data_IF_038645121284
#
_entry.id   IF_038645121284
#
_cell.length_a   1.000
_cell.length_b   1.000
_cell.length_c   1.000
_cell.angle_alpha   90.00
_cell.angle_beta   90.00
_cell.angle_gamma   90.00
#
_symmetry.space_group_name_H-M   'P 1'
#
loop_
_entity.id
_entity.type
_entity.pdbx_description
1 polymer ?
#
# COMPACT_ATOMS: atom_id res chain seq x y z
N UNK A 1 -23.57 -8.36 -11.23
CA UNK A 1 -22.26 -9.29 -11.15
C UNK A 1 -21.24 -8.25 -11.79
N UNK A 2 -20.11 -7.95 -11.29
CA UNK A 2 -19.23 -7.59 -12.27
C UNK A 2 -18.05 -8.28 -12.65
N UNK A 3 -17.51 -8.12 -13.52
CA UNK A 3 -15.57 -8.02 -14.49
C UNK A 3 -14.64 -7.60 -14.24
N UNK A 4 -13.74 -7.73 -13.67
CA UNK A 4 -12.46 -7.19 -13.34
C UNK A 4 -11.30 -7.72 -14.12
N UNK A 5 -11.02 -7.44 -15.44
CA UNK A 5 -9.83 -7.76 -16.17
C UNK A 5 -8.63 -7.09 -15.59
N UNK A 6 -7.69 -7.17 -14.70
CA UNK A 6 -6.24 -7.50 -14.55
C UNK A 6 -5.16 -7.53 -15.65
N UNK A 7 -4.57 -6.56 -16.15
CA UNK A 7 -3.88 -6.55 -16.87
C UNK A 7 -2.20 -6.66 -16.25
N UNK A 8 -0.68 -7.35 -16.05
CA UNK A 8 0.32 -6.66 -15.87
C UNK A 8 1.12 -6.17 -16.72
N UNK A 9 1.32 -4.61 -16.85
CA UNK A 9 1.64 -3.69 -17.21
C UNK A 9 3.32 -4.20 -17.95
N UNK A 10 3.91 -5.35 -17.24
CA UNK A 10 5.23 -5.47 -17.91
C UNK A 10 5.06 -6.71 -18.86
N UNK A 11 3.87 -7.35 -19.01
CA UNK A 11 3.38 -8.24 -20.26
C UNK A 11 3.44 -7.71 -21.60
N UNK A 12 3.95 -8.89 -22.84
CA UNK A 12 4.10 -8.16 -23.63
C UNK A 12 3.14 -9.00 -24.63
N UNK A 13 1.90 -9.55 -23.93
CA UNK A 13 0.41 -9.54 -24.69
C UNK A 13 -0.90 -8.82 -24.13
N UNK A 14 -1.80 -8.83 -24.98
CA UNK A 14 -2.89 -7.90 -24.23
C UNK A 14 -3.50 -8.86 -23.46
N UNK A 15 -3.31 -10.31 -22.85
CA UNK A 15 -4.05 -11.26 -22.49
C UNK A 15 -4.40 -10.55 -21.04
N UNK A 16 -5.31 -10.66 -20.52
CA UNK A 16 -5.63 -10.44 -19.38
C UNK A 16 -4.93 -11.61 -18.16
N UNK A 17 -4.39 -11.13 -17.63
CA UNK A 17 -3.47 -11.36 -16.11
C UNK A 17 -4.41 -12.59 -15.35
N UNK A 18 -5.44 -11.90 -14.91
CA UNK A 18 -6.26 -12.56 -13.60
C UNK A 18 -7.69 -11.92 -14.26
N UNK A 19 -9.00 -12.58 -13.98
CA UNK A 19 -10.11 -12.48 -13.87
C UNK A 19 -10.64 -12.44 -13.00
N UNK A 20 -11.82 -11.59 -12.02
CA UNK A 20 -12.31 -11.53 -11.14
C UNK A 20 -13.47 -10.95 -11.81
N UNK A 21 -14.36 -12.38 -11.18
CA UNK A 21 -16.00 -12.08 -11.35
C UNK A 21 -16.64 -11.99 -9.36
N UNK A 22 -17.37 -10.30 -9.43
CA UNK A 22 -17.40 -9.83 -8.11
C UNK A 22 -19.02 -9.60 -8.07
N UNK A 23 -19.82 -10.24 -7.27
CA UNK A 23 -21.33 -9.68 -6.79
C UNK A 23 -21.01 -8.50 -6.32
N UNK A 24 -22.44 -7.44 -6.36
CA UNK A 24 -22.29 -6.03 -5.60
C UNK A 24 -22.38 -6.08 -4.31
N UNK A 25 -22.66 -7.19 -3.49
CA UNK A 25 -22.32 -7.32 -1.90
C UNK A 25 -20.71 -6.95 -1.42
N UNK A 26 -20.30 -8.90 -2.10
CA UNK A 26 -19.10 -8.47 -1.91
C UNK A 26 -18.38 -7.11 -2.62
N UNK A 27 -18.36 -6.32 -3.87
CA UNK A 27 -18.13 -5.08 -4.05
C UNK A 27 -17.86 -3.91 -2.72
N UNK A 28 -19.61 -3.70 -2.45
CA UNK A 28 -19.46 -2.64 -1.16
C UNK A 28 -18.55 -3.15 -0.45
N UNK A 29 -18.62 -4.56 0.25
CA UNK A 29 -17.79 -4.80 0.98
C UNK A 29 -16.42 -4.38 1.29
N UNK A 30 -15.83 -5.09 -0.36
CA UNK A 30 -14.24 -4.04 -0.52
C UNK A 30 -14.08 -2.58 -0.26
N UNK A 31 -15.39 -1.76 -1.27
CA UNK A 31 -14.82 -0.42 -1.40
C UNK A 31 -15.14 -0.05 0.47
N UNK A 32 -15.76 -0.41 1.32
CA UNK A 32 -15.70 0.12 2.40
C UNK A 32 -14.51 -0.19 3.24
N UNK A 33 -14.10 -1.62 3.06
CA UNK A 33 -12.67 -1.65 3.56
C UNK A 33 -11.90 -1.07 3.35
N UNK A 34 -11.57 -0.75 2.08
CA UNK A 34 -10.31 -0.21 1.50
C UNK A 34 -10.48 1.92 2.17
N UNK A 35 -11.85 2.12 2.05
CA UNK A 35 -11.56 3.45 2.46
C UNK A 35 -11.89 3.77 3.93
N UNK A 36 -11.80 2.38 4.62
CA UNK A 36 -11.30 2.66 6.16
C UNK A 36 -9.93 2.66 6.23
N UNK A 37 -9.13 2.04 5.80
CA UNK A 37 -8.11 1.20 5.55
C UNK A 37 -6.92 2.87 4.97
N UNK A 38 -7.21 3.13 4.02
CA UNK A 38 -7.28 4.60 3.30
C UNK A 38 -7.36 5.53 4.61
N UNK A 39 -8.21 5.99 5.25
CA UNK A 39 -8.76 6.87 6.25
C UNK A 39 -8.02 6.93 8.02
N UNK A 40 -7.74 5.32 7.88
CA UNK A 40 -6.75 5.49 8.98
C UNK A 40 -5.51 6.44 9.06
N UNK A 41 -4.93 6.39 7.57
CA UNK A 41 -3.34 7.00 7.04
C UNK A 41 -2.65 6.41 7.52
N UNK A 42 -1.16 6.77 7.60
CA UNK A 42 0.20 6.34 7.43
C UNK A 42 0.57 6.28 8.89
N UNK A 43 1.19 5.07 9.20
CA UNK A 43 1.70 5.03 11.12
C UNK A 43 2.26 6.27 11.21
N UNK A 44 2.47 6.99 12.16
CA UNK A 44 2.99 8.25 12.62
C UNK A 44 4.23 8.04 13.12
N UNK A 45 5.61 8.41 12.76
CA UNK A 45 6.50 8.09 13.78
C UNK A 45 6.98 8.97 14.99
N UNK A 46 7.44 8.04 16.17
CA UNK A 46 7.51 8.80 17.31
C UNK A 46 8.25 9.64 17.37
N UNK A 47 9.33 9.71 16.96
CA UNK A 47 10.28 10.76 16.77
C UNK A 47 10.31 11.98 16.24
N UNK A 48 9.52 11.90 14.67
CA UNK A 48 9.35 13.20 13.93
C UNK A 48 8.32 13.64 13.63
N UNK A 49 6.97 12.77 13.89
CA UNK A 49 5.63 13.01 14.40
C UNK A 49 5.09 13.25 12.70
N UNK A 50 6.04 12.70 11.84
CA UNK A 50 5.28 12.57 10.38
C UNK A 50 5.10 11.32 10.06
N UNK A 51 4.48 11.13 9.09
CA UNK A 51 4.04 10.13 8.42
C UNK A 51 5.01 8.94 7.98
N UNK A 52 5.11 7.83 8.27
CA UNK A 52 5.97 6.67 7.68
C UNK A 52 5.78 6.27 6.23
N UNK A 53 6.85 7.00 4.86
CA UNK A 53 6.78 6.33 3.85
C UNK A 53 6.73 4.74 4.28
N UNK A 54 6.27 3.64 2.88
CA UNK A 54 6.28 2.39 3.25
C UNK A 54 7.87 2.46 2.59
N UNK A 55 8.19 2.72 1.43
CA UNK A 55 9.04 2.68 0.49
C UNK A 55 10.61 3.32 1.50
N UNK A 56 10.78 4.38 1.99
CA UNK A 56 11.47 4.98 2.73
C UNK A 56 11.80 5.35 3.35
N UNK A 57 11.16 5.71 4.85
CA UNK A 57 11.75 6.92 5.97
C UNK A 57 12.85 7.31 6.58
N UNK A 58 13.08 8.49 5.63
CA UNK A 58 14.77 9.12 6.42
C UNK A 58 14.14 9.76 7.45
N UNK A 59 14.30 9.70 9.00
CA UNK A 59 14.11 10.67 10.08
C UNK A 59 14.92 11.37 10.74
N UNK A 60 14.56 13.29 10.23
CA UNK A 60 15.79 13.79 10.36
C UNK A 60 16.23 13.43 12.12
N UNK A 61 15.08 13.27 13.14
CA UNK A 61 15.69 13.16 14.56
C UNK A 61 16.26 11.36 14.66
N UNK A 62 16.76 10.73 13.46
CA UNK A 62 17.29 9.39 13.83
C UNK A 62 18.38 10.20 13.53
N UNK A 63 19.10 11.11 13.16
CA UNK A 63 20.80 11.50 12.84
C UNK A 63 21.35 11.55 13.99
N UNK A 64 21.71 10.10 14.08
CA UNK A 64 22.59 9.86 15.63
C UNK A 64 22.49 8.86 15.54
N UNK A 65 21.87 8.02 15.43
CA UNK A 65 22.13 6.45 15.53
C UNK A 65 21.92 5.73 14.43
N UNK A 66 23.29 5.58 13.88
CA UNK A 66 24.18 4.84 13.02
C UNK A 66 23.81 3.20 13.29
N UNK A 67 23.08 2.19 13.18
CA UNK A 67 23.32 0.59 13.27
C UNK A 67 24.82 0.28 13.45
N UNK A 68 25.27 0.82 13.51
CA UNK A 68 27.05 0.55 12.75
C UNK A 68 27.90 0.79 14.12
N UNK A 69 28.19 0.07 14.96
CA UNK A 69 29.54 0.13 15.33
C UNK A 69 30.81 0.33 14.61
N UNK A 70 31.05 1.83 14.03
CA UNK A 70 32.11 1.35 13.40
C UNK A 70 33.24 1.45 14.51
N UNK A 71 33.79 0.00 14.74
CA UNK A 71 35.16 -0.61 15.26
C UNK A 71 36.18 -0.53 14.50
#
# INVERSE_FOLDING_TARGET
MFLIDVYDPSSISDETTLRIWIDTTQLKTFINQGLEIVSAGRPICELCHKPINPDEHCCDYRNGHSKELII
#
